data_IF_504207620112
#
_entry.id   IF_504207620112
#
_cell.length_a   1.000
_cell.length_b   1.000
_cell.length_c   1.000
_cell.angle_alpha   90.00
_cell.angle_beta   90.00
_cell.angle_gamma   90.00
#
_symmetry.space_group_name_H-M   'P 1'
#
loop_
_entity.id
_entity.type
_entity.pdbx_description
1 polymer ?
#
# COMPACT_ATOMS: atom_id res chain seq x y z
N UNK A 1 -35.07 4.72 4.99
CA UNK A 1 -34.30 3.92 4.18
C UNK A 1 -33.23 4.15 3.26
N UNK A 2 -32.26 4.57 2.72
CA UNK A 2 -31.41 3.45 3.40
C UNK A 2 -30.24 4.23 4.38
N UNK A 3 -29.31 3.82 5.06
CA UNK A 3 -28.28 4.45 6.24
C UNK A 3 -27.05 4.10 5.34
N UNK A 4 -26.86 4.87 4.19
CA UNK A 4 -25.17 4.91 3.49
C UNK A 4 -24.37 5.01 4.30
N UNK A 5 -23.64 4.66 4.95
CA UNK A 5 -22.45 4.90 6.45
C UNK A 5 -21.58 5.68 5.35
N UNK A 6 -21.03 6.88 6.47
CA UNK A 6 -19.75 6.94 5.87
C UNK A 6 -18.71 6.74 5.92
N UNK A 7 -18.78 5.91 4.77
CA UNK A 7 -16.45 5.25 4.53
C UNK A 7 -16.45 6.31 4.31
N UNK A 8 -15.93 7.45 4.97
CA UNK A 8 -14.79 8.13 4.46
C UNK A 8 -13.54 7.87 4.00
N UNK A 9 -12.95 8.65 2.78
CA UNK A 9 -12.16 8.33 2.20
C UNK A 9 -10.50 8.07 3.50
N UNK A 10 -10.75 8.79 4.66
CA UNK A 10 -9.64 8.60 5.50
C UNK A 10 -9.58 7.25 5.93
N UNK A 11 -10.31 6.17 5.60
CA UNK A 11 -10.59 4.92 6.08
C UNK A 11 -9.82 3.94 5.44
N UNK A 12 -9.90 4.12 4.29
CA UNK A 12 -8.70 3.46 3.57
C UNK A 12 -6.94 3.89 3.89
N UNK A 13 -6.77 5.00 4.38
CA UNK A 13 -5.57 5.21 4.70
C UNK A 13 -5.40 4.89 6.22
N UNK A 14 -6.07 4.93 7.08
CA UNK A 14 -6.26 4.77 8.56
C UNK A 14 -6.44 2.83 8.49
N UNK A 15 -6.36 2.43 7.67
CA UNK A 15 -5.84 1.11 7.40
C UNK A 15 -4.60 0.38 8.23
N UNK A 16 -3.96 1.39 6.94
CA UNK A 16 -2.01 1.06 6.77
C UNK A 16 -1.36 1.74 7.61
N UNK A 17 -2.24 3.09 8.62
CA UNK A 17 -1.35 3.41 9.78
C UNK A 17 -1.75 2.76 10.98
N UNK A 18 -2.50 2.00 11.13
CA UNK A 18 -3.17 0.72 12.53
C UNK A 18 -2.26 -0.40 12.57
N UNK A 19 -2.08 -0.51 11.36
CA UNK A 19 -0.79 -1.33 11.32
C UNK A 19 0.76 -1.55 12.45
N UNK A 20 1.32 0.01 12.28
CA UNK A 20 2.44 0.20 12.98
C UNK A 20 2.20 0.40 14.35
N UNK A 21 1.32 0.57 15.24
CA UNK A 21 1.34 0.57 16.66
C UNK A 21 0.76 -0.34 17.33
N UNK A 22 1.61 -1.90 17.15
CA UNK A 22 2.09 -2.50 18.50
C UNK A 22 3.05 -3.11 18.03
N UNK A 23 4.03 -3.79 18.98
CA UNK A 23 5.05 -4.85 19.31
C UNK A 23 4.34 -6.03 19.92
N UNK A 24 4.33 -6.70 18.79
CA UNK A 24 4.04 -8.52 19.31
C UNK A 24 5.32 -8.69 20.56
N UNK A 25 4.67 -9.02 21.55
CA UNK A 25 5.40 -9.66 23.00
C UNK A 25 4.40 -10.61 23.46
N UNK A 26 4.72 -11.78 23.38
CA UNK A 26 4.55 -13.09 24.40
C UNK A 26 4.89 -14.14 24.04
N UNK A 27 6.40 -14.77 24.07
CA UNK A 27 6.86 -15.94 24.16
C UNK A 27 6.54 -17.32 24.65
N UNK A 28 6.80 -18.22 24.78
CA UNK A 28 6.88 -19.89 25.43
C UNK A 28 5.38 -20.20 24.90
N UNK A 29 5.19 -21.51 24.84
CA UNK A 29 6.29 -23.16 24.67
C UNK A 29 5.77 -24.23 23.90
N UNK A 30 6.82 -24.84 23.46
CA UNK A 30 6.56 -25.94 23.20
C UNK A 30 7.13 -27.26 23.58
N UNK A 31 7.04 -28.22 23.75
CA UNK A 31 7.66 -29.13 24.90
C UNK A 31 8.70 -30.05 24.05
N UNK A 32 9.87 -30.60 24.46
CA UNK A 32 10.84 -31.96 24.27
C UNK A 32 10.40 -32.87 23.85
N UNK A 33 10.89 -33.62 22.88
CA UNK A 33 10.40 -35.08 22.62
C UNK A 33 11.82 -35.62 22.10
N UNK A 34 12.16 -36.92 23.14
CA UNK A 34 13.33 -37.82 22.49
C UNK A 34 13.30 -39.33 22.37
N UNK A 35 13.48 -40.28 21.66
CA UNK A 35 15.37 -40.03 20.92
C UNK A 35 15.01 -40.57 19.34
N UNK A 36 15.55 -41.52 19.05
CA UNK A 36 16.96 -42.42 19.31
C UNK A 36 17.60 -42.75 17.83
N UNK A 37 18.91 -43.36 17.87
CA UNK A 37 19.87 -42.78 16.40
C UNK A 37 19.69 -44.37 15.58
N UNK A 38 20.07 -44.00 14.56
CA UNK A 38 20.57 -45.07 13.61
C UNK A 38 21.72 -44.40 12.50
N UNK A 39 22.12 -45.74 11.74
CA UNK A 39 23.60 -44.72 11.50
C UNK A 39 23.94 -45.64 9.72
N UNK A 40 23.92 -44.79 8.48
CA UNK A 40 24.50 -44.98 7.59
C UNK A 40 23.94 -45.73 6.45
N UNK A 41 25.00 -45.72 5.27
CA UNK A 41 25.84 -45.62 4.71
C UNK A 41 24.96 -44.25 3.81
N UNK A 42 25.80 -43.73 3.32
CA UNK A 42 25.60 -42.46 1.91
C UNK A 42 25.44 -42.80 0.44
N UNK A 43 24.77 -42.02 0.06
CA UNK A 43 24.88 -41.45 -1.35
C UNK A 43 24.94 -39.85 -1.60
N UNK A 44 25.96 -39.70 -2.27
CA UNK A 44 26.39 -38.19 -2.11
C UNK A 44 25.67 -37.71 -3.63
N UNK A 45 25.73 -36.19 -3.45
CA UNK A 45 25.38 -35.04 -4.12
C UNK A 45 23.75 -35.16 -3.72
N UNK A 46 22.54 -34.36 -3.88
CA UNK A 46 22.87 -32.89 -3.73
C UNK A 46 22.93 -31.73 -2.74
N UNK A 47 23.79 -32.48 -1.96
CA UNK A 47 23.81 -31.21 -0.66
C UNK A 47 24.31 -29.60 -0.68
N UNK A 48 25.28 -29.43 -1.73
CA UNK A 48 25.86 -28.01 -2.17
C UNK A 48 24.06 -27.32 -2.28
N UNK A 49 23.39 -27.89 -3.84
CA UNK A 49 22.27 -26.95 -4.29
C UNK A 49 21.72 -26.59 -3.30
N UNK A 50 21.26 -27.68 -1.92
CA UNK A 50 20.02 -27.66 -1.15
C UNK A 50 20.72 -26.44 0.07
N UNK A 51 22.37 -26.37 0.24
CA UNK A 51 22.71 -25.73 1.06
C UNK A 51 22.69 -23.89 0.35
N UNK A 52 23.25 -23.94 -0.95
CA UNK A 52 23.14 -22.94 -1.78
C UNK A 52 21.37 -22.00 -2.22
N UNK A 53 20.47 -22.91 -1.76
CA UNK A 53 19.53 -22.49 -2.21
C UNK A 53 18.45 -22.43 -0.56
N UNK A 54 18.71 -22.58 -0.23
CA UNK A 54 18.57 -22.32 1.39
C UNK A 54 19.84 -20.84 2.24
N UNK A 55 20.50 -20.66 1.69
CA UNK A 55 21.14 -19.43 1.80
C UNK A 55 20.87 -18.52 0.98
N UNK A 56 20.40 -18.37 -0.20
CA UNK A 56 19.90 -17.37 -0.95
C UNK A 56 18.76 -17.12 -0.68
N UNK A 57 17.76 -18.27 -0.28
CA UNK A 57 16.51 -17.90 0.48
C UNK A 57 16.40 -17.09 1.79
N UNK A 58 17.40 -17.48 2.83
CA UNK A 58 17.41 -16.29 3.65
C UNK A 58 18.24 -14.96 3.14
N UNK A 59 19.17 -14.76 2.34
CA UNK A 59 19.62 -13.70 1.96
C UNK A 59 18.44 -12.94 1.36
N UNK A 60 17.62 -13.12 0.40
CA UNK A 60 16.34 -12.76 0.01
C UNK A 60 15.28 -12.08 1.11
N UNK A 61 15.16 -13.30 2.02
CA UNK A 61 14.40 -12.75 3.21
C UNK A 61 14.69 -11.76 3.93
N UNK A 62 15.96 -11.48 4.01
CA UNK A 62 16.88 -10.87 5.13
C UNK A 62 16.33 -8.97 4.24
N UNK A 63 16.89 -9.21 2.68
CA UNK A 63 17.06 -8.16 1.83
C UNK A 63 15.56 -7.49 1.80
N UNK A 64 14.54 -8.17 2.38
CA UNK A 64 12.74 -8.32 2.14
C UNK A 64 12.59 -7.18 3.10
N UNK A 65 13.40 -7.98 3.88
CA UNK A 65 12.63 -6.85 5.55
C UNK A 65 13.12 -5.35 5.71
N UNK A 66 14.46 -5.26 5.36
CA UNK A 66 15.50 -4.33 4.49
C UNK A 66 14.63 -3.08 3.59
N UNK A 67 14.27 -3.94 2.61
CA UNK A 67 13.47 -3.15 1.48
C UNK A 67 11.71 -2.55 2.11
N UNK A 68 11.40 -3.77 2.97
CA UNK A 68 9.93 -3.33 3.41
C UNK A 68 10.11 -2.34 4.52
N UNK A 69 11.36 -2.26 5.36
CA UNK A 69 11.45 -1.36 6.41
C UNK A 69 11.31 0.07 5.39
N UNK A 70 12.63 0.15 4.70
CA UNK A 70 12.41 1.35 3.56
C UNK A 70 11.00 2.17 3.17
N UNK A 71 10.22 1.00 2.86
CA UNK A 71 8.65 1.24 2.46
C UNK A 71 7.69 1.59 3.75
N UNK A 72 8.08 1.26 4.53
CA UNK A 72 7.25 1.76 5.73
C UNK A 72 7.96 3.45 6.08
N UNK A 73 8.94 3.28 6.18
CA UNK A 73 9.64 4.80 6.20
C UNK A 73 9.32 5.70 5.27
N UNK A 74 9.52 5.25 4.17
CA UNK A 74 8.58 6.35 3.39
C UNK A 74 7.50 6.77 3.07
N UNK A 75 6.58 6.00 3.77
CA UNK A 75 4.94 5.74 4.07
C UNK A 75 5.04 6.92 5.32
N UNK A 76 5.55 6.17 6.12
CA UNK A 76 5.54 7.63 7.78
C UNK A 76 5.63 8.82 7.49
N UNK A 77 6.85 9.24 6.29
CA UNK A 77 7.22 10.78 6.45
C UNK A 77 6.19 11.37 5.06
N UNK A 78 5.01 10.68 4.48
CA UNK A 78 3.95 11.40 3.26
C UNK A 78 2.82 11.35 4.52
N UNK A 79 2.25 10.71 4.94
CA UNK A 79 1.38 10.70 5.81
C UNK A 79 0.67 11.69 6.37
N UNK A 80 1.70 13.19 7.07
CA UNK A 80 0.98 14.57 7.24
C UNK A 80 1.03 15.44 5.97
N UNK A 81 2.04 14.87 5.00
CA UNK A 81 1.54 16.05 3.92
C UNK A 81 0.27 15.49 2.83
N UNK A 82 0.27 14.26 2.48
CA UNK A 82 -0.76 14.07 1.75
C UNK A 82 -2.31 14.53 3.32
N UNK A 83 -2.37 13.95 3.95
CA UNK A 83 -3.95 14.85 5.29
C UNK A 83 -3.35 16.31 4.95
N UNK A 84 -2.56 17.27 4.60
CA UNK A 84 -2.43 18.38 4.45
C UNK A 84 -3.24 18.84 3.55
N UNK A 85 -2.52 18.04 1.87
CA UNK A 85 -3.05 18.20 0.66
C UNK A 85 -4.82 18.03 0.82
N UNK A 86 -5.47 16.51 1.55
CA UNK A 86 -6.52 16.48 1.70
C UNK A 86 -7.44 17.39 1.98
N UNK A 87 -6.62 17.76 3.00
CA UNK A 87 -7.26 18.95 4.12
C UNK A 87 -7.52 20.57 3.17
N UNK A 88 -6.31 20.88 2.54
CA UNK A 88 -6.58 21.95 1.83
C UNK A 88 -7.75 21.77 -0.02
N UNK A 89 -7.56 20.62 -0.21
CA UNK A 89 -8.38 20.07 -1.30
C UNK A 89 -10.21 20.34 -1.03
N UNK A 90 -10.18 19.62 0.22
CA UNK A 90 -11.73 19.32 1.05
C UNK A 90 -12.56 21.04 1.37
N UNK A 91 -10.98 21.89 1.93
CA UNK A 91 -11.40 23.15 2.31
C UNK A 91 -11.93 23.82 0.89
N UNK A 92 -11.29 23.95 -0.24
CA UNK A 92 -11.52 24.58 -1.57
C UNK A 92 -12.79 24.36 -2.58
N UNK A 93 -13.64 22.27 -1.82
CA UNK A 93 -14.09 22.00 -2.84
C UNK A 93 -15.52 22.28 -1.62
N UNK A 94 -15.52 23.12 -0.48
CA UNK A 94 -16.30 23.20 0.64
C UNK A 94 -17.17 24.80 -0.11
N UNK A 95 -15.91 25.12 -0.61
CA UNK A 95 -16.59 26.80 -0.82
C UNK A 95 -16.97 27.05 -2.06
N UNK A 96 -17.60 26.07 -2.79
CA UNK A 96 -18.45 25.75 -3.68
C UNK A 96 -17.68 26.52 -5.07
N UNK A 97 -17.01 27.71 -5.35
CA UNK A 97 -16.09 28.23 -6.09
C UNK A 97 -15.35 27.11 -7.10
N UNK A 98 -15.73 27.12 -8.52
CA UNK A 98 -15.47 26.98 -9.42
C UNK A 98 -13.64 27.14 -9.70
N UNK A 99 -13.27 28.30 -9.41
CA UNK A 99 -11.76 28.40 -9.51
C UNK A 99 -11.10 28.01 -8.77
N UNK A 100 -11.66 28.18 -6.96
CA UNK A 100 -10.64 27.84 -5.84
C UNK A 100 -10.78 25.82 -5.86
N UNK A 101 -11.54 25.35 -6.68
CA UNK A 101 -11.66 24.10 -6.73
C UNK A 101 -10.52 23.85 -8.01
N UNK A 102 -10.60 24.07 -8.84
CA UNK A 102 -9.61 23.82 -10.08
C UNK A 102 -7.69 24.35 -9.30
N UNK A 103 -8.20 25.53 -8.98
CA UNK A 103 -6.57 25.56 -7.96
C UNK A 103 -6.33 24.40 -6.74
N UNK A 104 -7.18 23.82 -6.00
CA UNK A 104 -7.16 23.30 -4.55
C UNK A 104 -6.80 21.00 -5.51
N UNK A 105 -7.53 21.36 -6.60
CA UNK A 105 -7.26 20.29 -7.60
C UNK A 105 -6.00 20.17 -8.40
N UNK A 106 -5.17 20.99 -8.58
CA UNK A 106 -4.48 21.44 -9.17
C UNK A 106 -2.89 21.31 -8.21
N UNK A 107 -3.20 21.74 -7.01
CA UNK A 107 -1.88 21.58 -5.63
C UNK A 107 -2.51 20.35 -5.69
N UNK A 108 -3.51 19.70 -5.31
CA UNK A 108 -3.57 18.30 -5.20
C UNK A 108 -2.85 17.30 -5.83
N UNK A 109 -3.24 17.15 -7.29
CA UNK A 109 -2.42 16.76 -8.40
C UNK A 109 -1.15 16.83 -8.36
N UNK A 110 -0.68 18.00 -8.31
CA UNK A 110 1.22 18.11 -8.18
C UNK A 110 1.76 17.20 -7.03
N UNK A 111 0.89 17.74 -5.58
CA UNK A 111 1.44 17.02 -4.50
C UNK A 111 1.47 14.95 -4.64
N UNK A 112 0.71 14.63 -5.32
CA UNK A 112 -0.10 12.87 -5.69
C UNK A 112 1.45 12.94 -6.82
N UNK A 113 1.64 13.54 -8.00
CA UNK A 113 2.52 13.65 -8.71
C UNK A 113 4.24 13.37 -7.99
N UNK A 114 4.02 14.45 -7.49
CA UNK A 114 5.73 14.41 -6.44
C UNK A 114 5.62 13.35 -5.24
N UNK A 115 4.68 13.07 -5.28
CA UNK A 115 4.95 11.63 -4.17
C UNK A 115 4.98 10.04 -4.95
N UNK A 116 4.34 10.19 -6.07
CA UNK A 116 4.63 9.30 -7.22
C UNK A 116 6.68 9.25 -7.47
N UNK A 117 6.58 10.27 -8.08
CA UNK A 117 8.17 10.37 -7.97
C UNK A 117 9.20 9.90 -6.79
N UNK A 118 8.76 10.18 -5.98
CA UNK A 118 9.23 9.70 -4.45
C UNK A 118 9.22 8.46 -4.40
N UNK A 119 7.92 7.18 -4.59
CA UNK A 119 7.52 5.93 -4.69
C UNK A 119 8.60 5.18 -5.90
N UNK A 120 8.81 6.00 -7.10
CA UNK A 120 9.44 5.32 -8.50
C UNK A 120 11.14 5.61 -8.00
N UNK A 121 11.52 6.32 -6.89
CA UNK A 121 12.94 6.53 -6.87
C UNK A 121 12.85 5.41 -5.65
N UNK A 122 12.00 4.98 -5.45
CA UNK A 122 12.45 3.37 -3.97
C UNK A 122 12.76 2.24 -5.08
N UNK A 123 14.03 1.91 -5.64
CA UNK A 123 14.46 0.71 -5.89
C UNK A 123 14.27 -0.04 -4.72
N UNK A 124 13.73 -1.42 -5.02
CA UNK A 124 13.31 -3.13 -4.48
C UNK A 124 13.77 -3.83 -5.80
N UNK A 125 13.72 -5.11 -5.17
CA UNK A 125 14.14 -6.42 -5.84
C UNK A 125 13.07 -7.43 -5.27
N UNK A 126 12.49 -7.19 -4.48
CA UNK A 126 11.68 -8.23 -3.68
C UNK A 126 9.99 -7.98 -4.00
N UNK A 127 9.57 -9.34 -5.12
CA UNK A 127 8.26 -9.18 -5.98
C UNK A 127 6.89 -8.64 -5.31
N UNK A 128 7.45 -8.93 -4.38
CA UNK A 128 6.30 -8.94 -2.93
C UNK A 128 6.21 -7.32 -3.12
N UNK A 129 6.91 -6.81 -2.63
CA UNK A 129 7.10 -5.12 -2.69
C UNK A 129 7.02 -4.13 -3.71
N UNK A 130 7.63 -5.22 -4.62
CA UNK A 130 7.28 -4.33 -6.17
C UNK A 130 6.06 -4.50 -6.54
N UNK A 131 5.16 -5.40 -6.13
CA UNK A 131 3.44 -5.60 -6.62
C UNK A 131 3.25 -5.22 -5.75
N UNK A 132 3.19 -4.64 -4.21
CA UNK A 132 2.70 -3.42 -3.64
C UNK A 132 3.33 -1.81 -3.99
N UNK A 133 3.82 -1.49 -4.56
CA UNK A 133 4.74 -0.79 -5.42
C UNK A 133 3.90 0.24 -6.01
N UNK A 134 3.18 -0.98 -6.89
CA UNK A 134 2.54 -0.44 -8.49
C UNK A 134 1.46 -0.56 -8.42
N UNK A 135 0.66 -1.17 -6.91
CA UNK A 135 -0.89 -0.86 -6.79
C UNK A 135 -1.00 0.44 -6.09
N UNK A 136 -0.06 0.39 -4.80
CA UNK A 136 -0.05 2.10 -4.60
C UNK A 136 -0.23 3.05 -5.74
N UNK A 137 1.03 2.89 -6.58
CA UNK A 137 1.07 3.69 -7.90
C UNK A 137 0.32 4.23 -8.78
N UNK A 138 -0.42 2.61 -8.83
CA UNK A 138 -2.33 2.80 -9.35
C UNK A 138 -3.29 3.38 -8.64
N UNK A 139 -3.47 3.16 -7.49
CA UNK A 139 -4.38 3.64 -6.74
C UNK A 139 -4.27 5.27 -6.44
N UNK A 140 -3.12 5.95 -6.19
CA UNK A 140 -2.68 7.12 -6.70
C UNK A 140 -2.69 8.39 -7.76
N UNK A 141 -2.64 7.35 -9.16
CA UNK A 141 -3.34 7.62 -10.19
C UNK A 141 -5.03 7.89 -10.55
N UNK A 142 -5.35 6.69 -9.94
CA UNK A 142 -6.94 6.58 -9.93
C UNK A 142 -7.81 7.63 -8.85
N UNK A 143 -7.09 8.03 -7.97
CA UNK A 143 -7.23 8.91 -6.76
C UNK A 143 -7.22 10.03 -7.33
N UNK A 144 -6.29 10.80 -8.29
CA UNK A 144 -6.08 12.13 -9.03
C UNK A 144 -7.08 12.20 -9.79
N UNK A 145 -6.93 10.83 -10.82
CA UNK A 145 -7.89 11.13 -12.26
C UNK A 145 -9.56 10.73 -11.60
N UNK A 146 -10.18 10.79 -10.30
CA UNK A 146 -11.48 10.66 -9.82
C UNK A 146 -11.47 12.16 -9.49
N UNK A 147 -10.49 12.65 -8.66
CA UNK A 147 -11.10 14.38 -8.39
C UNK A 147 -11.06 14.99 -9.39
N UNK A 148 -10.65 14.91 -10.49
CA UNK A 148 -10.29 15.34 -11.95
C UNK A 148 -12.07 15.42 -13.02
N UNK A 149 -11.97 13.93 -12.87
CA UNK A 149 -13.85 13.55 -13.24
C UNK A 149 -14.71 14.49 -12.20
N UNK A 150 -14.41 14.50 -10.73
CA UNK A 150 -15.64 15.18 -9.98
C UNK A 150 -15.79 16.62 -11.09
N UNK A 151 -14.46 17.76 -10.77
CA UNK A 151 -14.37 19.03 -11.57
C UNK A 151 -14.58 19.18 -12.64
N UNK A 152 -14.51 17.94 -13.17
CA UNK A 152 -15.26 17.76 -15.03
C UNK A 152 -16.89 17.37 -14.83
N UNK A 153 -17.33 16.74 -13.94
CA UNK A 153 -18.33 16.69 -13.77
C UNK A 153 -19.43 18.25 -13.09
N UNK A 154 -19.01 18.89 -12.21
CA UNK A 154 -18.85 19.93 -11.76
C UNK A 154 -19.53 21.09 -13.16
N UNK A 155 -18.61 20.80 -13.94
CA UNK A 155 -18.74 21.69 -15.36
C UNK A 155 -19.49 21.21 -15.96
N UNK A 156 -19.93 20.30 -16.79
CA UNK A 156 -20.55 19.18 -17.06
C UNK A 156 -21.26 17.71 -16.58
N UNK A 157 -22.30 17.60 -16.50
CA UNK A 157 -23.09 17.04 -15.69
C UNK A 157 -23.53 15.58 -16.73
N UNK A 158 -22.35 14.97 -17.40
CA UNK A 158 -22.75 13.76 -18.80
C UNK A 158 -22.71 12.58 -18.34
N UNK A 159 -23.65 11.68 -19.19
CA UNK A 159 -23.81 10.59 -18.67
C UNK A 159 -22.66 9.26 -18.63
N UNK A 160 -21.49 10.31 -20.08
CA UNK A 160 -20.34 9.50 -19.96
C UNK A 160 -19.38 9.71 -18.39
N UNK A 161 -19.32 11.15 -18.24
CA UNK A 161 -18.58 11.44 -16.98
C UNK A 161 -19.07 10.80 -15.77
N UNK A 162 -20.64 10.90 -15.54
CA UNK A 162 -20.99 9.75 -14.39
C UNK A 162 -20.79 8.33 -14.18
N UNK A 163 -20.61 7.60 -15.58
CA UNK A 163 -19.81 6.36 -15.78
C UNK A 163 -18.38 6.00 -15.38
N UNK A 164 -17.91 7.32 -16.17
CA UNK A 164 -16.60 7.23 -15.85
C UNK A 164 -16.29 7.85 -14.05
N UNK A 165 -16.98 8.32 -13.30
CA UNK A 165 -16.64 8.31 -12.25
C UNK A 165 -17.46 7.70 -11.15
N UNK A 166 -18.04 6.76 -11.65
CA UNK A 166 -18.48 5.41 -11.11
C UNK A 166 -17.13 3.75 -11.11
N UNK A 167 -16.88 4.31 -12.32
CA UNK A 167 -16.32 2.79 -12.30
C UNK A 167 -15.05 3.05 -11.79
N UNK A 168 -14.35 4.85 -11.74
CA UNK A 168 -13.36 4.70 -11.30
C UNK A 168 -13.16 5.24 -9.65
N UNK A 169 -14.67 4.87 -8.95
CA UNK A 169 -14.86 5.04 -7.41
C UNK A 169 -14.88 3.48 -7.40
N UNK A 170 -15.24 2.36 -8.64
CA UNK A 170 -15.70 1.21 -8.17
C UNK A 170 -14.20 0.49 -8.17
N UNK A 171 -13.27 1.04 -9.09
CA UNK A 171 -12.01 0.29 -8.80
C UNK A 171 -10.79 1.17 -8.02
N UNK A 172 -11.13 2.07 -6.97
CA UNK A 172 -10.45 2.57 -5.92
C UNK A 172 -10.96 1.62 -4.85
N UNK A 173 -12.12 1.50 -4.75
CA UNK A 173 -12.49 0.73 -3.51
C UNK A 173 -11.81 -0.49 -3.61
N UNK A 174 -11.82 -1.44 -4.98
CA UNK A 174 -11.27 -2.43 -5.14
C UNK A 174 -10.19 -2.49 -5.04
N UNK A 175 -8.87 -1.39 -5.44
CA UNK A 175 -7.57 -1.33 -5.13
C UNK A 175 -7.11 -1.29 -3.78
N UNK A 176 -7.80 -0.61 -3.09
CA UNK A 176 -7.98 -0.36 -1.40
C UNK A 176 -8.22 -1.56 -1.07
N UNK A 177 -9.13 -2.59 -1.13
CA UNK A 177 -8.76 -3.68 -0.42
C UNK A 177 -7.71 -4.94 -0.97
N UNK A 178 -6.91 -4.61 -2.06
CA UNK A 178 -6.15 -4.99 -2.63
C UNK A 178 -4.87 -4.43 -1.81
N UNK A 179 -4.38 -3.61 -1.88
CA UNK A 179 -3.54 -2.85 -0.74
C UNK A 179 -3.75 -3.21 0.73
N UNK A 180 -4.53 -3.34 1.17
CA UNK A 180 -4.66 -3.73 2.40
C UNK A 180 -4.31 -5.73 3.01
N UNK A 181 -4.43 -6.02 1.44
CA UNK A 181 -4.42 -7.67 1.36
C UNK A 181 -2.88 -7.32 1.17
N UNK A 182 -2.28 -7.01 0.13
CA UNK A 182 -0.95 -7.05 -0.07
C UNK A 182 0.07 -6.27 1.02
N UNK A 183 -0.20 -5.05 1.97
CA UNK A 183 0.42 -5.36 3.13
C UNK A 183 -0.08 -5.73 4.30
N UNK A 184 -0.92 -6.68 4.14
CA UNK A 184 -1.13 -7.96 5.25
C UNK A 184 -0.13 -9.24 5.21
N UNK A 185 0.05 -9.32 3.77
CA UNK A 185 1.24 -10.28 3.29
C UNK A 185 2.40 -10.09 3.13
N UNK A 186 3.04 -8.59 3.12
CA UNK A 186 4.31 -8.04 3.66
C UNK A 186 4.65 -8.14 5.05
N UNK A 187 3.35 -7.38 5.88
CA UNK A 187 3.73 -7.83 7.54
C UNK A 187 3.93 -9.24 7.80
N UNK A 188 3.08 -10.30 7.30
CA UNK A 188 3.18 -12.00 7.41
C UNK A 188 4.48 -12.15 7.09
N UNK A 189 5.08 -11.65 6.00
CA UNK A 189 6.63 -11.89 5.36
C UNK A 189 7.93 -11.69 6.50
N UNK A 190 7.63 -10.00 6.85
CA UNK A 190 8.43 -9.04 6.90
C UNK A 190 8.92 -8.72 8.33
N UNK A 191 7.63 -8.42 9.00
CA UNK A 191 7.90 -7.39 10.49
C UNK A 191 8.07 -8.73 11.71
N UNK A 192 9.20 -9.42 11.61
CA UNK A 192 9.87 -10.07 12.36
C UNK A 192 10.86 -9.57 12.70
#
# INVERSE_FOLDING_TARGET
MKKLTKISAAALFALFLTACDKPANKAAEAPKVEATPATQPATEAPKAETAVAEQAAKTVDTQGAEEYKKLLDWNASLEKEIAAANTELQQKFSSGDKAQIEVGYKAFTAKVDDVIKSLDALEFKNESIIAFKEKVKSNLVLSKDLIGDTVALMANQTEEAKKAFQAKTEALMQGGVELQKLQSELDQKFAH
#
